data_IF_595776062902
#
_entry.id   IF_595776062902
#
_cell.length_a   1.000
_cell.length_b   1.000
_cell.length_c   1.000
_cell.angle_alpha   90.00
_cell.angle_beta   90.00
_cell.angle_gamma   90.00
#
_symmetry.space_group_name_H-M   'P 1'
#
loop_
_entity.id
_entity.type
_entity.pdbx_description
1 polymer ?
#
# COMPACT_ATOMS: atom_id res chain seq x y z
N UNK A 1 12.48 -11.40 -0.18
CA UNK A 1 13.28 -10.69 1.21
C UNK A 1 12.29 -10.77 2.50
N UNK A 2 11.25 -10.58 2.09
CA UNK A 2 10.42 -10.79 3.84
C UNK A 2 9.85 -11.99 4.61
N UNK A 3 10.66 -13.08 3.82
CA UNK A 3 10.02 -14.72 4.87
C UNK A 3 10.51 -14.63 6.18
N UNK A 4 10.87 -13.71 6.59
CA UNK A 4 11.25 -13.27 8.04
C UNK A 4 11.00 -12.73 9.04
N UNK A 5 9.92 -11.67 8.16
CA UNK A 5 9.31 -9.97 8.70
C UNK A 5 7.82 -10.12 8.40
N UNK A 6 7.46 -8.98 9.14
CA UNK A 6 5.95 -8.67 9.21
C UNK A 6 5.92 -7.28 8.25
N UNK A 7 5.21 -7.09 6.93
CA UNK A 7 4.90 -6.31 6.18
C UNK A 7 3.94 -5.16 6.48
N UNK A 8 3.82 -3.93 6.75
CA UNK A 8 2.49 -3.39 7.08
C UNK A 8 2.53 -2.41 6.32
N UNK A 9 1.92 -2.03 5.56
CA UNK A 9 1.13 -0.78 5.02
C UNK A 9 -0.23 0.21 5.61
N UNK A 10 0.24 0.99 5.86
CA UNK A 10 -0.92 1.93 6.40
C UNK A 10 -0.87 3.14 5.31
N UNK A 11 -1.67 3.15 4.18
CA UNK A 11 -2.56 4.15 3.23
C UNK A 11 -2.67 5.55 3.79
N UNK A 12 -3.35 5.59 5.25
CA UNK A 12 -3.39 6.70 5.47
C UNK A 12 -2.11 7.72 5.99
N UNK A 13 -1.30 6.80 6.48
CA UNK A 13 -0.11 7.37 6.86
C UNK A 13 0.64 7.53 5.58
N UNK A 14 0.59 6.89 4.90
CA UNK A 14 1.57 6.81 3.46
C UNK A 14 3.06 6.06 4.09
N UNK A 15 2.72 4.98 5.26
CA UNK A 15 3.76 4.31 5.72
C UNK A 15 3.79 2.60 5.63
N UNK A 16 5.10 2.09 5.26
CA UNK A 16 5.36 1.06 5.16
C UNK A 16 5.99 0.91 5.98
N UNK A 17 5.92 -0.89 7.18
CA UNK A 17 6.67 -0.55 8.03
C UNK A 17 7.41 -2.25 7.59
N UNK A 18 8.51 -2.50 8.37
CA UNK A 18 9.05 -3.70 8.34
C UNK A 18 9.82 -4.43 9.58
N UNK A 19 8.83 -4.87 10.10
CA UNK A 19 9.27 -5.53 11.85
C UNK A 19 9.54 -7.03 11.35
N UNK A 20 10.42 -6.93 12.53
CA UNK A 20 11.05 -8.89 13.24
C UNK A 20 10.72 -8.79 14.40
N UNK A 21 10.31 -10.37 14.88
CA UNK A 21 9.56 -10.71 14.05
C UNK A 21 7.93 -10.56 14.07
N UNK A 22 7.47 -9.44 14.95
CA UNK A 22 6.49 -8.98 15.60
C UNK A 22 5.39 -8.48 14.58
N UNK A 23 3.90 -8.53 14.68
CA UNK A 23 3.19 -7.21 13.96
C UNK A 23 2.79 -6.26 14.73
N UNK A 24 2.73 -4.85 14.59
CA UNK A 24 2.63 -3.42 14.94
C UNK A 24 1.60 -3.82 16.04
N UNK A 25 2.02 -3.07 17.31
CA UNK A 25 1.13 -3.27 18.83
C UNK A 25 -0.23 -3.35 18.58
N UNK A 26 -0.89 -2.00 17.44
CA UNK A 26 -1.87 -1.59 17.35
C UNK A 26 -2.90 -2.62 16.37
N UNK A 27 -2.21 -3.74 15.72
CA UNK A 27 -3.21 -4.73 15.24
C UNK A 27 -3.29 -5.84 15.78
N UNK A 28 -4.59 -5.75 16.15
CA UNK A 28 -5.53 -6.50 16.88
C UNK A 28 -5.44 -8.06 16.16
N UNK A 29 -6.09 -9.07 17.72
CA UNK A 29 -5.13 -10.46 17.03
C UNK A 29 -6.68 -11.04 16.31
N UNK A 30 -8.03 -10.36 17.15
CA UNK A 30 -9.32 -10.70 16.12
C UNK A 30 -9.41 -10.21 14.84
N UNK A 31 -8.56 -9.47 14.28
CA UNK A 31 -8.61 -8.95 13.23
C UNK A 31 -7.58 -9.95 12.10
N UNK A 32 -7.49 -11.54 11.98
CA UNK A 32 -6.21 -11.94 11.57
C UNK A 32 -7.19 -12.99 10.94
N UNK A 33 -6.63 -13.64 9.91
CA UNK A 33 -6.52 -15.09 8.91
C UNK A 33 -5.55 -15.65 8.67
N UNK A 34 -5.91 -17.18 7.85
CA UNK A 34 -4.11 -17.67 7.23
C UNK A 34 -4.46 -17.07 6.12
N UNK A 35 -3.36 -17.12 5.40
CA UNK A 35 -3.20 -17.23 3.80
C UNK A 35 -2.11 -18.33 3.40
N UNK A 36 -2.02 -18.36 2.37
CA UNK A 36 -1.45 -19.62 1.88
C UNK A 36 -0.53 -18.89 0.74
N UNK A 37 1.21 -19.52 1.27
CA UNK A 37 1.96 -19.09 0.13
C UNK A 37 2.33 -19.75 -1.26
N UNK A 38 1.63 -19.35 -2.55
CA UNK A 38 2.17 -20.20 -3.18
C UNK A 38 3.21 -19.90 -4.50
N UNK A 39 3.95 -20.90 -4.34
CA UNK A 39 5.45 -20.56 -5.15
C UNK A 39 5.01 -20.31 -6.77
N UNK A 40 5.87 -19.02 -7.16
CA UNK A 40 4.57 -18.72 -8.41
C UNK A 40 3.45 -18.13 -8.56
N UNK A 41 3.02 -17.79 -7.67
CA UNK A 41 1.73 -17.29 -7.88
C UNK A 41 1.53 -16.24 -6.68
N UNK A 42 2.14 -16.11 -5.67
CA UNK A 42 1.93 -15.41 -4.66
C UNK A 42 1.24 -15.63 -3.16
N UNK A 43 0.52 -14.64 -2.66
CA UNK A 43 -0.20 -15.10 -1.47
C UNK A 43 -1.47 -14.85 -1.63
N UNK A 44 -2.50 -15.97 -1.55
CA UNK A 44 -3.42 -15.91 -1.97
C UNK A 44 -4.42 -16.06 -0.23
N UNK A 45 -5.22 -15.51 -0.12
CA UNK A 45 -6.35 -14.91 1.01
C UNK A 45 -7.92 -14.93 0.82
N UNK A 46 -8.36 -15.26 1.60
CA UNK A 46 -10.17 -15.64 1.45
C UNK A 46 -10.92 -13.94 2.01
N UNK A 47 -11.48 -14.18 0.44
CA UNK A 47 -12.46 -13.15 0.87
C UNK A 47 -13.98 -13.53 1.25
N UNK A 48 -15.19 -12.85 1.74
CA UNK A 48 -16.78 -13.37 1.82
C UNK A 48 -17.42 -12.42 1.32
N UNK A 49 -18.00 -12.84 0.33
CA UNK A 49 -19.16 -11.97 0.05
C UNK A 49 -20.53 -13.03 0.13
N UNK A 50 -21.27 -12.26 0.60
CA UNK A 50 -22.09 -13.26 1.38
C UNK A 50 -22.16 -14.50 1.82
N UNK A 51 -22.91 -15.20 1.56
CA UNK A 51 -22.67 -16.61 1.44
C UNK A 51 -21.55 -17.54 1.20
N UNK A 52 -21.10 -16.78 0.15
CA UNK A 52 -19.72 -17.13 -0.96
C UNK A 52 -18.25 -16.91 -0.42
N UNK A 53 -17.22 -17.50 -0.18
CA UNK A 53 -15.81 -17.29 0.16
C UNK A 53 -15.24 -17.84 -1.67
N UNK A 54 -14.48 -17.06 -1.66
CA UNK A 54 -13.47 -16.82 -2.53
C UNK A 54 -11.76 -16.50 -2.36
N UNK A 55 -11.07 -17.27 -3.23
CA UNK A 55 -9.54 -16.88 -3.24
C UNK A 55 -8.45 -16.46 -3.64
N UNK A 56 -8.88 -14.98 -3.83
CA UNK A 56 -8.00 -14.02 -4.63
C UNK A 56 -6.20 -14.17 -4.42
N UNK A 57 -5.67 -13.80 -5.52
CA UNK A 57 -3.96 -13.37 -5.34
C UNK A 57 -4.16 -12.06 -4.43
N UNK A 58 -3.39 -11.82 -2.93
CA UNK A 58 -3.52 -10.68 -3.11
C UNK A 58 -2.34 -10.10 -4.00
N UNK A 59 -2.62 -8.59 -4.72
CA UNK A 59 -1.91 -7.85 -5.37
C UNK A 59 -1.99 -6.90 -5.15
N UNK A 60 -1.09 -5.71 -4.59
CA UNK A 60 -1.10 -4.35 -3.97
C UNK A 60 -1.05 -3.66 -5.54
N UNK A 61 -0.49 -3.67 -6.25
CA UNK A 61 0.33 -3.64 -7.46
C UNK A 61 -1.15 -3.40 -8.63
N UNK A 62 -1.92 -4.18 -8.53
CA UNK A 62 -3.11 -3.94 -9.25
C UNK A 62 -4.15 -3.07 -8.64
N UNK A 63 -5.12 -2.29 -9.50
CA UNK A 63 -5.72 -1.25 -9.45
C UNK A 63 -7.17 -1.57 -9.42
N UNK A 64 -8.56 -1.61 -8.37
CA UNK A 64 -9.84 -1.92 -8.08
C UNK A 64 -9.29 -2.11 -6.51
N UNK A 65 -10.46 -3.09 -6.24
CA UNK A 65 -11.05 -3.67 -5.14
C UNK A 65 -10.69 -5.55 -5.42
N UNK A 66 -11.35 -5.84 -6.31
CA UNK A 66 -11.19 -7.51 -7.15
C UNK A 66 -11.58 -7.28 -8.31
N UNK A 67 -10.43 -7.50 -8.80
CA UNK A 67 -9.94 -7.84 -10.12
C UNK A 67 -10.30 -9.08 -10.48
N UNK A 68 -11.58 -9.30 -11.43
CA UNK A 68 -11.66 -10.40 -12.36
C UNK A 68 -11.39 -11.00 -13.51
N UNK A 69 -10.69 -12.24 -13.73
CA UNK A 69 -10.09 -12.81 -14.80
C UNK A 69 -11.76 -12.40 -15.97
N UNK A 70 -11.55 -12.67 -17.57
CA UNK A 70 -12.67 -12.51 -18.12
C UNK A 70 -13.56 -13.87 -17.87
N UNK A 71 -13.40 -14.97 -17.36
CA UNK A 71 -14.02 -15.82 -17.06
C UNK A 71 -15.03 -16.18 -15.99
N UNK A 72 -13.88 -15.23 -14.73
CA UNK A 72 -15.19 -14.93 -13.76
C UNK A 72 -15.46 -13.78 -13.60
N UNK A 73 -15.77 -12.65 -14.44
CA UNK A 73 -16.55 -11.44 -14.61
C UNK A 73 -17.51 -12.38 -15.04
N UNK A 74 -17.75 -12.84 -16.51
CA UNK A 74 -18.98 -13.50 -17.00
C UNK A 74 -19.36 -14.48 -16.09
N UNK A 75 -19.00 -15.53 -15.18
CA UNK A 75 -19.99 -15.96 -14.42
C UNK A 75 -20.69 -15.19 -13.43
N UNK A 76 -19.67 -14.09 -12.75
CA UNK A 76 -20.17 -13.31 -11.46
C UNK A 76 -21.37 -12.47 -12.15
N UNK A 77 -21.32 -11.81 -13.43
CA UNK A 77 -21.65 -10.67 -13.78
C UNK A 77 -23.73 -12.14 -14.23
N UNK A 78 -23.60 -13.04 -14.03
CA UNK A 78 -25.00 -13.19 -13.69
C UNK A 78 -25.57 -13.50 -12.36
N UNK A 79 -24.59 -12.95 -11.49
CA UNK A 79 -25.54 -13.09 -9.82
C UNK A 79 -25.24 -11.91 -9.12
N UNK A 80 -24.47 -11.15 -9.80
CA UNK A 80 -24.45 -9.31 -9.49
C UNK A 80 -24.65 -8.46 -10.34
N UNK A 81 -24.98 -7.23 -9.44
CA UNK A 81 -25.49 -6.50 -10.82
C UNK A 81 -24.18 -5.62 -11.51
N UNK A 82 -24.30 -4.76 -12.72
CA UNK A 82 -23.66 -3.88 -13.22
C UNK A 82 -23.46 -2.89 -12.28
N UNK A 83 -22.11 -2.82 -11.55
CA UNK A 83 -21.66 -1.14 -11.11
C UNK A 83 -21.45 -0.36 -12.40
N UNK A 84 -20.77 0.97 -11.42
CA UNK A 84 -20.52 2.20 -12.25
C UNK A 84 -18.98 1.63 -12.79
N UNK A 85 -18.65 1.89 -14.18
CA UNK A 85 -17.57 1.58 -14.65
C UNK A 85 -16.24 2.39 -14.09
N UNK A 86 -15.14 1.34 -13.94
CA UNK A 86 -14.25 1.21 -13.09
C UNK A 86 -12.60 2.02 -13.97
N UNK A 87 -12.01 2.81 -13.85
CA UNK A 87 -10.79 2.82 -14.48
C UNK A 87 -9.60 2.50 -13.67
N UNK A 88 -9.22 1.47 -14.49
CA UNK A 88 -8.28 0.48 -14.06
C UNK A 88 -7.19 0.12 -14.95
N UNK A 89 -5.83 -0.15 -14.60
CA UNK A 89 -4.48 -0.20 -15.30
C UNK A 89 -4.51 -1.70 -16.10
N UNK A 90 -4.62 -2.25 -17.17
CA UNK A 90 -4.73 -3.62 -18.01
C UNK A 90 -3.63 -4.11 -17.86
N UNK A 91 -2.83 -4.62 -17.73
CA UNK A 91 -1.44 -5.67 -17.70
C UNK A 91 -0.73 -4.23 -17.06
N UNK A 92 0.65 -4.73 -18.30
CA UNK A 92 2.11 -3.55 -17.67
C UNK A 92 1.84 -1.89 -18.46
N UNK A 93 0.59 -1.70 -18.95
CA UNK A 93 0.00 -0.19 -19.43
C UNK A 93 -0.01 0.76 -18.24
N UNK A 94 0.69 2.05 -18.67
CA UNK A 94 0.84 3.32 -18.01
C UNK A 94 -0.47 3.71 -17.80
N UNK A 95 -1.43 3.53 -19.02
CA UNK A 95 -2.76 4.39 -19.03
C UNK A 95 -4.05 3.68 -18.42
N UNK A 96 -4.51 4.12 -17.34
CA UNK A 96 -5.69 3.06 -17.05
C UNK A 96 -6.75 3.03 -17.74
N UNK A 97 -7.51 2.06 -17.96
CA UNK A 97 -8.88 1.81 -19.29
C UNK A 97 -9.93 1.62 -18.33
N UNK A 98 -11.41 2.54 -19.01
CA UNK A 98 -12.65 1.66 -17.90
C UNK A 98 -13.49 0.86 -18.20
N UNK A 99 -12.97 0.15 -17.34
CA UNK A 99 -13.88 -1.39 -17.44
C UNK A 99 -14.78 -1.45 -16.92
N UNK A 100 -15.81 -2.28 -17.24
CA UNK A 100 -17.06 -3.03 -16.67
C UNK A 100 -16.97 -3.65 -15.59
N UNK A 101 -17.88 -3.29 -14.14
CA UNK A 101 -17.80 -3.60 -12.98
C UNK A 101 -18.95 -3.80 -12.50
N UNK A 102 -18.85 -4.95 -11.28
CA UNK A 102 -19.89 -5.96 -10.90
C UNK A 102 -20.16 -4.81 -9.09
N UNK A 103 -21.55 -4.33 -9.08
CA UNK A 103 -21.44 -3.83 -7.11
C UNK A 103 -21.66 -5.17 -6.38
N UNK A 104 -20.64 -5.44 -5.79
CA UNK A 104 -21.15 -6.84 -4.51
C UNK A 104 -21.82 -6.36 -3.31
N UNK A 105 -22.72 -7.73 -3.39
CA UNK A 105 -23.50 -7.37 -2.02
C UNK A 105 -22.06 -7.60 -0.35
N UNK A 106 -22.82 -7.36 0.88
CA UNK A 106 -21.85 -7.69 2.06
C UNK A 106 -20.91 -8.54 1.33
N UNK A 107 -19.13 -7.74 1.84
CA UNK A 107 -18.62 -8.60 1.27
C UNK A 107 -17.61 -8.03 2.64
N UNK A 108 -16.66 -9.15 3.19
CA UNK A 108 -16.15 -9.24 4.63
C UNK A 108 -14.11 -9.68 4.17
N UNK A 109 -13.49 -8.75 4.95
CA UNK A 109 -11.98 -9.21 4.31
C UNK A 109 -11.63 -9.46 5.72
N UNK A 110 -10.52 -10.30 6.53
CA UNK A 110 -10.46 -10.47 7.81
C UNK A 110 -10.82 -9.65 8.96
N UNK A 111 -12.45 -10.35 9.05
CA UNK A 111 -13.82 -9.94 9.67
C UNK A 111 -13.72 -8.13 9.57
N UNK A 112 -13.31 -7.37 8.45
CA UNK A 112 -13.58 -6.29 8.36
C UNK A 112 -14.53 -6.27 6.86
N UNK A 113 -15.67 -5.61 7.45
CA UNK A 113 -16.97 -5.39 6.18
C UNK A 113 -15.92 -4.13 5.03
N UNK A 114 -16.48 -4.32 4.19
CA UNK A 114 -15.93 -3.29 2.75
C UNK A 114 -17.03 -3.03 2.37
N UNK A 115 -17.65 -1.46 2.77
CA UNK A 115 -18.32 -0.89 2.10
C UNK A 115 -18.37 -0.44 0.57
N UNK A 116 -19.45 -0.58 -0.01
CA UNK A 116 -19.28 -0.27 -1.44
C UNK A 116 -18.45 -1.30 -2.44
N UNK A 117 -18.41 -2.25 -1.84
CA UNK A 117 -17.35 -3.36 -2.45
C UNK A 117 -17.85 -3.42 -4.11
N UNK A 118 -16.67 -3.86 -4.79
CA UNK A 118 -17.03 -4.08 -6.26
C UNK A 118 -15.98 -4.78 -6.88
N UNK A 119 -16.16 -5.13 -7.39
CA UNK A 119 -14.91 -6.25 -9.10
C UNK A 119 -15.16 -5.75 -10.31
N UNK A 120 -14.21 -5.44 -10.36
CA UNK A 120 -13.66 -4.91 -12.28
C UNK A 120 -13.52 -6.23 -12.97
N UNK A 121 -13.92 -6.03 -13.94
CA UNK A 121 -13.35 -6.75 -14.94
C UNK A 121 -11.58 -6.47 -15.59
N UNK A 122 -11.00 -7.52 -15.80
CA UNK A 122 -9.40 -7.46 -16.31
C UNK A 122 -9.20 -8.62 -17.05
N UNK A 123 -9.34 -8.40 -18.58
CA UNK A 123 -9.17 -9.38 -19.43
C UNK A 123 -7.82 -10.19 -19.45
N UNK A 124 -6.64 -9.41 -18.79
CA UNK A 124 -5.28 -9.34 -18.82
C UNK A 124 -4.61 -10.26 -17.65
N UNK A 125 -5.54 -10.76 -16.83
CA UNK A 125 -5.27 -11.40 -15.58
C UNK A 125 -5.35 -13.64 -15.69
N UNK A 126 -4.80 -13.95 -15.44
CA UNK A 126 -5.02 -15.43 -15.03
C UNK A 126 -5.55 -16.07 -14.01
N UNK A 127 -5.18 -15.27 -13.05
CA UNK A 127 -6.11 -15.20 -12.06
C UNK A 127 -6.45 -14.39 -11.39
N UNK A 128 -8.30 -14.24 -11.02
CA UNK A 128 -8.51 -13.01 -10.15
C UNK A 128 -7.86 -12.91 -8.60
N UNK A 129 -7.64 -11.36 -8.52
CA UNK A 129 -6.80 -10.61 -7.54
C UNK A 129 -7.28 -10.02 -6.34
N UNK A 130 -6.91 -9.79 -5.57
CA UNK A 130 -7.24 -8.42 -4.47
C UNK A 130 -6.48 -7.75 -4.92
N UNK A 131 -7.22 -6.19 -4.75
CA UNK A 131 -6.48 -4.86 -5.57
C UNK A 131 -5.68 -4.04 -4.34
N UNK A 132 -5.50 -3.06 -4.92
CA UNK A 132 -4.69 -2.02 -3.76
C UNK A 132 -6.13 -1.16 -3.34
N UNK A 133 -7.01 -1.30 -3.96
CA UNK A 133 -8.60 -0.72 -3.30
C UNK A 133 -8.57 -1.43 -1.99
N UNK A 134 -8.36 -2.67 -1.51
CA UNK A 134 -7.98 -2.94 -0.20
C UNK A 134 -8.18 -2.18 0.69
N UNK A 135 -6.80 -1.14 0.30
CA UNK A 135 -6.05 -0.16 1.51
C UNK A 135 -6.60 0.93 1.87
N UNK A 136 -8.05 1.29 1.08
CA UNK A 136 -8.15 2.29 0.88
C UNK A 136 -9.55 2.00 2.81
N UNK A 137 -9.60 1.16 3.36
CA UNK A 137 -10.28 0.59 4.36
C UNK A 137 -9.66 0.01 5.49
N UNK A 138 -8.89 0.12 5.73
CA UNK A 138 -7.84 -0.36 6.50
C UNK A 138 -6.24 -0.59 6.24
N UNK A 139 -5.89 -0.98 7.51
CA UNK A 139 -4.38 -1.25 7.53
C UNK A 139 -4.29 -2.61 7.55
N UNK A 140 -3.41 -2.89 6.19
CA UNK A 140 -2.87 -4.37 5.99
C UNK A 140 -1.48 -4.71 6.71
N UNK A 141 -1.07 -5.70 7.51
CA UNK A 141 -0.39 -6.73 7.68
C UNK A 141 -0.13 -8.06 7.61
N UNK A 142 1.17 -8.63 6.76
CA UNK A 142 1.14 -9.66 6.72
C UNK A 142 2.88 -10.24 7.38
N UNK A 143 2.43 -11.30 8.11
CA UNK A 143 3.07 -11.98 8.86
C UNK A 143 3.91 -13.63 8.22
N UNK A 144 4.67 -12.66 7.20
CA UNK A 144 5.15 -14.07 6.12
C UNK A 144 5.89 -15.63 7.14
N UNK A 145 6.35 -15.53 8.69
CA UNK A 145 6.83 -16.25 9.39
C UNK A 145 5.59 -17.06 10.11
N UNK A 146 4.45 -16.26 10.04
CA UNK A 146 3.38 -17.42 10.65
C UNK A 146 2.39 -17.81 9.88
N UNK A 147 2.61 -16.71 8.48
CA UNK A 147 1.47 -17.09 7.36
C UNK A 147 -0.08 -16.53 7.84
N UNK A 148 -0.16 -15.03 8.37
CA UNK A 148 -0.86 -14.72 8.83
C UNK A 148 -1.39 -13.36 8.55
N UNK A 149 -2.25 -13.31 7.79
CA UNK A 149 -3.06 -11.73 7.57
C UNK A 149 -3.47 -10.83 8.84
N UNK A 150 -3.36 -10.09 9.03
CA UNK A 150 -3.94 -8.63 9.71
C UNK A 150 -4.75 -7.39 9.10
N UNK A 151 -5.89 -7.75 8.74
CA UNK A 151 -6.55 -6.13 8.03
C UNK A 151 -7.41 -5.87 9.17
N UNK A 152 -7.05 -4.77 9.58
CA UNK A 152 -7.70 -3.86 10.70
C UNK A 152 -7.97 -2.63 10.07
N UNK A 153 -9.43 -1.99 10.22
CA UNK A 153 -10.44 -0.87 9.57
C UNK A 153 -9.43 0.08 10.57
N UNK A 154 -10.09 1.48 9.74
CA UNK A 154 -9.28 2.82 10.06
C UNK A 154 -9.99 3.12 11.31
N UNK A 155 -10.84 3.15 11.88
CA UNK A 155 -11.85 3.22 12.79
C UNK A 155 -10.87 3.23 13.98
N UNK A 156 -10.75 1.98 14.07
CA UNK A 156 -10.29 1.28 15.10
C UNK A 156 -8.55 1.20 15.74
N UNK A 157 -8.15 2.55 14.70
CA UNK A 157 -6.56 2.92 14.83
C UNK A 157 -6.57 4.35 14.79
N UNK A 158 -7.00 4.87 15.59
CA UNK A 158 -6.55 6.09 15.27
C UNK A 158 -5.20 7.10 15.07
N UNK A 159 -5.37 8.41 14.47
CA UNK A 159 -4.12 8.53 14.21
C UNK A 159 -3.33 9.41 15.37
N UNK A 160 -2.58 9.47 16.01
CA UNK A 160 -2.02 9.93 17.17
C UNK A 160 -2.01 11.58 16.70
N UNK A 161 -2.59 12.60 17.42
CA UNK A 161 -2.24 13.87 17.36
C UNK A 161 -0.68 14.52 16.96
N UNK A 162 0.61 13.47 17.49
CA UNK A 162 1.29 13.80 17.53
C UNK A 162 2.12 13.20 15.66
N UNK A 163 1.13 12.21 14.88
CA UNK A 163 1.42 11.77 13.39
C UNK A 163 0.76 12.90 12.53
N UNK A 164 -0.44 13.50 13.23
CA UNK A 164 -0.81 14.45 12.91
C UNK A 164 -0.29 15.70 12.36
N UNK A 165 0.44 15.88 13.03
CA UNK A 165 0.74 17.58 13.12
C UNK A 165 2.20 17.12 12.34
N UNK A 166 2.32 17.68 10.78
CA UNK A 166 3.22 17.69 10.03
C UNK A 166 4.40 18.74 10.85
N UNK A 167 5.14 18.15 11.57
CA UNK A 167 6.30 19.11 12.24
C UNK A 167 6.87 20.26 10.80
N UNK A 168 6.50 21.51 11.24
CA UNK A 168 7.37 22.28 10.56
C UNK A 168 8.98 22.14 10.84
N UNK A 169 9.68 21.40 9.94
CA UNK A 169 11.29 21.02 9.89
C UNK A 169 11.87 22.95 9.57
N UNK A 170 12.41 23.25 10.65
CA UNK A 170 13.01 23.92 10.45
C UNK A 170 14.31 23.88 10.44
N UNK A 171 14.97 23.91 8.75
CA UNK A 171 15.84 23.70 8.82
C UNK A 171 17.17 24.39 9.33
N UNK A 172 18.31 23.65 9.27
CA UNK A 172 19.45 24.13 10.18
C UNK A 172 20.57 23.69 9.31
N UNK A 173 21.28 25.31 8.92
CA UNK A 173 22.37 25.22 8.16
C UNK A 173 23.61 24.48 8.80
N UNK A 174 24.03 23.83 7.65
CA UNK A 174 25.01 23.13 8.05
C UNK A 174 24.97 21.55 8.76
N UNK A 175 23.48 21.45 8.68
CA UNK A 175 23.62 19.89 9.58
C UNK A 175 21.92 19.18 8.12
N UNK A 176 22.43 18.05 8.80
CA UNK A 176 21.17 16.96 7.87
C UNK A 176 20.18 17.28 8.36
N UNK A 177 19.28 17.55 7.66
CA UNK A 177 17.95 17.95 8.30
C UNK A 177 16.70 16.94 7.62
N UNK A 178 16.34 16.35 8.70
CA UNK A 178 14.78 15.10 8.65
C UNK A 178 13.91 16.21 7.77
N UNK A 179 13.91 15.62 6.81
CA UNK A 179 12.70 16.25 6.12
C UNK A 179 11.21 15.62 5.83
N UNK A 180 10.15 15.79 5.28
CA UNK A 180 8.75 15.00 5.57
C UNK A 180 8.54 15.15 3.60
N UNK A 181 7.75 14.18 3.50
CA UNK A 181 7.28 14.15 2.17
C UNK A 181 6.46 15.58 1.83
N UNK A 182 6.02 16.10 2.48
CA UNK A 182 5.17 17.25 2.13
C UNK A 182 6.15 18.30 2.06
N UNK A 183 7.27 18.69 2.70
CA UNK A 183 8.45 19.30 1.95
C UNK A 183 9.47 18.54 1.10
N UNK A 184 9.41 17.57 0.88
CA UNK A 184 9.75 17.37 -0.68
C UNK A 184 9.05 17.50 -1.99
N UNK A 185 7.85 17.66 -1.37
CA UNK A 185 7.04 17.99 -2.54
C UNK A 185 7.00 19.33 -2.96
N UNK A 186 6.95 20.29 -1.92
CA UNK A 186 6.88 21.57 -2.38
C UNK A 186 8.13 22.58 -2.58
N UNK A 187 9.24 22.08 -1.99
CA UNK A 187 10.64 22.31 -1.93
C UNK A 187 11.83 21.37 -3.15
N UNK A 188 11.35 20.53 -3.21
CA UNK A 188 12.40 19.82 -4.25
C UNK A 188 11.56 19.30 -5.36
N UNK A 189 10.87 18.56 -5.61
CA UNK A 189 10.23 17.73 -6.62
C UNK A 189 8.88 17.37 -6.55
N UNK A 190 7.77 18.24 -7.36
CA UNK A 190 6.32 17.72 -7.22
C UNK A 190 6.21 16.25 -8.46
N UNK A 191 6.96 15.00 -8.02
CA UNK A 191 6.16 13.91 -8.70
C UNK A 191 4.66 13.62 -9.10
N UNK A 192 4.03 14.38 -8.71
CA UNK A 192 2.26 14.25 -8.70
C UNK A 192 2.18 14.78 -10.13
N UNK A 193 2.93 15.90 -10.67
CA UNK A 193 2.40 17.10 -11.60
C UNK A 193 3.17 16.45 -12.75
N UNK A 194 4.33 15.65 -12.99
CA UNK A 194 4.54 15.50 -14.27
C UNK A 194 5.76 14.09 -14.09
N UNK A 195 5.72 13.36 -15.47
CA UNK A 195 6.82 12.58 -15.43
C UNK A 195 8.83 13.03 -15.37
N UNK A 196 8.68 14.42 -15.54
CA UNK A 196 10.15 15.12 -15.80
C UNK A 196 10.30 15.74 -14.39
N UNK A 197 11.46 15.74 -14.02
CA UNK A 197 12.35 15.92 -12.97
C UNK A 197 12.25 17.65 -13.30
N UNK A 198 11.20 18.56 -12.39
CA UNK A 198 11.51 19.81 -12.27
C UNK A 198 11.93 20.17 -10.81
N UNK A 199 13.35 20.44 -10.65
CA UNK A 199 13.50 20.81 -9.21
C UNK A 199 12.93 22.34 -9.04
N UNK A 200 12.54 22.37 -7.76
CA UNK A 200 11.71 23.58 -6.81
C UNK A 200 12.75 24.58 -6.14
N UNK A 201 13.90 24.02 -5.93
CA UNK A 201 14.92 24.95 -5.23
C UNK A 201 15.44 25.98 -6.36
N UNK A 202 16.37 27.38 -5.73
CA UNK A 202 17.28 28.18 -5.85
C UNK A 202 18.80 27.65 -5.81
N UNK A 203 18.85 26.95 -4.80
CA UNK A 203 20.42 26.16 -4.73
C UNK A 203 19.98 24.44 -4.46
N UNK A 204 21.52 23.93 -5.46
CA UNK A 204 21.96 22.96 -5.24
C UNK A 204 21.49 21.77 -3.68
N UNK A 205 20.29 20.82 -3.85
CA UNK A 205 20.11 20.06 -2.44
C UNK A 205 20.69 18.31 -2.81
N UNK A 206 21.30 18.05 -1.88
CA UNK A 206 21.43 16.45 -1.76
C UNK A 206 20.28 15.71 -0.87
N UNK A 207 19.72 14.68 -1.55
CA UNK A 207 18.55 14.03 -0.66
C UNK A 207 18.98 13.19 -0.72
N UNK A 208 19.58 12.43 1.00
CA UNK A 208 19.44 11.05 1.18
C UNK A 208 18.14 9.86 2.11
N UNK A 209 18.04 9.09 0.87
CA UNK A 209 16.96 7.84 1.52
C UNK A 209 17.52 7.26 2.13
N UNK A 210 17.92 7.13 3.55
CA UNK A 210 18.05 5.86 4.47
C UNK A 210 17.16 5.35 5.63
N UNK A 211 17.34 4.30 6.43
CA UNK A 211 16.57 3.60 7.22
C UNK A 211 17.53 3.33 8.41
N UNK A 212 16.92 3.33 9.35
CA UNK A 212 17.51 2.59 10.60
C UNK A 212 18.14 1.14 10.90
N UNK A 213 17.64 0.17 9.85
CA UNK A 213 18.11 -1.25 9.48
C UNK A 213 18.91 -1.37 8.10
N UNK A 214 19.45 -0.27 7.53
CA UNK A 214 20.16 0.20 6.35
C UNK A 214 21.57 0.48 6.88
N UNK A 215 22.48 -0.89 7.23
CA UNK A 215 23.58 -0.73 7.62
C UNK A 215 24.58 0.25 6.76
N UNK A 216 24.71 0.18 5.32
CA UNK A 216 25.46 1.12 4.37
C UNK A 216 24.89 2.40 4.73
N UNK A 217 23.65 3.05 4.98
CA UNK A 217 23.19 3.69 5.28
C UNK A 217 23.35 4.56 6.37
N UNK A 218 23.69 3.81 7.14
CA UNK A 218 24.15 4.29 8.59
C UNK A 218 25.47 4.87 8.77
N UNK A 219 26.54 3.97 8.28
CA UNK A 219 27.93 4.13 7.66
C UNK A 219 28.22 5.48 7.09
N UNK A 220 27.39 5.64 6.52
CA UNK A 220 26.92 6.98 4.85
C UNK A 220 27.03 8.01 6.12
N UNK A 221 25.92 8.14 7.00
CA UNK A 221 25.56 9.49 7.73
C UNK A 221 26.53 10.41 8.42
N UNK A 222 27.80 9.63 9.09
CA UNK A 222 28.72 11.22 9.34
C UNK A 222 29.66 11.64 8.50
N UNK A 223 29.26 11.12 7.10
CA UNK A 223 30.30 11.26 5.92
C UNK A 223 29.48 12.66 5.22
N UNK A 224 27.78 12.52 5.39
CA UNK A 224 26.93 12.99 5.09
C UNK A 224 26.31 14.87 5.76
N UNK A 225 27.35 14.27 7.02
CA UNK A 225 27.15 15.49 8.37
C UNK A 225 28.16 16.32 7.91
N UNK A 226 29.27 15.68 7.51
CA UNK A 226 30.37 16.35 7.68
C UNK A 226 30.35 17.62 6.05
N UNK A 227 29.74 16.85 4.92
CA UNK A 227 29.60 17.36 3.91
C UNK A 227 28.47 18.46 4.26
N UNK A 228 27.57 18.44 5.25
CA UNK A 228 26.30 19.52 5.77
C UNK A 228 26.73 20.89 5.99
N UNK A 229 28.00 20.51 7.04
CA UNK A 229 28.66 21.90 7.85
C UNK A 229 29.92 22.12 6.81
N UNK A 230 30.50 21.17 5.96
CA UNK A 230 31.48 22.02 4.64
C UNK A 230 30.61 23.10 3.95
N UNK A 231 29.45 22.36 3.24
CA UNK A 231 28.77 23.33 2.39
C UNK A 231 27.19 24.26 2.76
N UNK A 232 27.53 24.69 4.03
CA UNK A 232 26.53 25.52 4.46
C UNK A 232 26.74 26.84 3.72
#
# INVERSE_FOLDING_TARGET
>A
VFRTSVLTIDMRRKKITITQPYRPSYMKLNYRENFELITGLGIVCSISIQDKTIFPILDTWSDGLINLTEKDFNEWSTLYPKGTPQKVSIGYKETAQEEESLTLPETIFVKTKIDDAFAVRNPSLKHSVLGKKLLDYGILSIDYVHQKIYFQPFDLVPIPESEAKVTEVKAEDGKMNPITRQFFLEHIFDYRTGNDFVYNGDKPVVVDFWATWCGPCMRLLPKMEELAEKYK
#
